data_IF_000029883879
#
_entry.id   IF_000029883879
#
_cell.length_a   1.000
_cell.length_b   1.000
_cell.length_c   1.000
_cell.angle_alpha   90.00
_cell.angle_beta   90.00
_cell.angle_gamma   90.00
#
_symmetry.space_group_name_H-M   'P 1'
#
loop_
_entity.id
_entity.type
_entity.pdbx_description
1 polymer ?
#
# COMPACT_ATOMS: atom_id res chain seq x y z
N UNK A 1 52.12 11.99 -4.52
CA UNK A 1 50.87 12.20 -3.44
C UNK A 1 49.42 12.78 -4.01
N UNK A 2 49.69 13.47 -4.83
CA UNK A 2 48.31 14.59 -5.56
C UNK A 2 47.29 13.89 -6.44
N UNK A 3 47.54 12.78 -6.70
CA UNK A 3 46.64 12.21 -8.02
C UNK A 3 45.89 10.74 -7.23
N UNK A 4 46.26 10.05 -5.85
CA UNK A 4 45.49 9.39 -4.92
C UNK A 4 44.25 9.93 -4.40
N UNK A 5 44.41 11.18 -3.74
CA UNK A 5 43.74 12.09 -3.29
C UNK A 5 42.34 12.51 -4.46
N UNK A 6 42.83 12.88 -5.48
CA UNK A 6 41.98 13.46 -6.62
C UNK A 6 40.73 12.18 -7.50
N UNK A 7 41.54 11.19 -7.51
CA UNK A 7 40.87 9.81 -7.83
C UNK A 7 39.65 8.95 -6.32
N UNK A 8 40.17 9.47 -5.18
CA UNK A 8 39.02 9.13 -4.26
C UNK A 8 37.65 9.62 -4.12
N UNK A 9 37.73 11.31 -4.41
CA UNK A 9 36.61 12.21 -4.33
C UNK A 9 35.62 12.12 -5.40
N UNK A 10 35.83 11.37 -6.85
CA UNK A 10 35.32 11.39 -7.94
C UNK A 10 33.92 9.92 -7.67
N UNK A 11 35.02 8.97 -6.75
CA UNK A 11 33.87 7.70 -6.34
C UNK A 11 32.94 8.08 -5.37
N UNK A 12 33.24 8.81 -4.42
CA UNK A 12 32.71 9.21 -3.42
C UNK A 12 31.02 9.90 -4.11
N UNK A 13 31.06 11.09 -5.03
CA UNK A 13 30.03 11.38 -5.76
C UNK A 13 29.21 10.70 -6.51
N UNK A 14 29.58 9.35 -7.19
CA UNK A 14 29.05 8.76 -8.10
C UNK A 14 27.82 7.53 -7.00
N UNK A 15 28.23 7.40 -5.74
CA UNK A 15 27.74 6.61 -4.74
C UNK A 15 26.36 7.31 -3.97
N UNK A 16 26.47 8.48 -4.37
CA UNK A 16 25.03 8.99 -3.27
C UNK A 16 23.87 9.10 -4.59
N UNK A 17 24.03 8.74 -5.58
CA UNK A 17 23.08 9.20 -6.62
C UNK A 17 21.83 7.56 -7.02
N UNK A 18 22.33 6.69 -6.56
CA UNK A 18 21.80 5.63 -6.43
C UNK A 18 20.53 5.60 -5.06
N UNK A 19 19.65 7.23 -5.37
CA UNK A 19 18.66 7.15 -4.58
C UNK A 19 17.55 6.20 -5.63
N UNK A 20 17.64 4.61 -5.35
CA UNK A 20 16.64 4.06 -6.32
C UNK A 20 15.36 4.48 -6.00
N UNK A 21 14.81 5.67 -6.95
CA UNK A 21 13.44 6.34 -7.17
C UNK A 21 12.53 5.27 -6.86
N UNK A 22 11.65 4.86 -5.42
CA UNK A 22 10.99 4.38 -5.24
C UNK A 22 9.70 5.35 -5.43
N UNK A 23 8.74 4.96 -6.77
CA UNK A 23 7.68 5.56 -7.19
C UNK A 23 6.68 4.79 -6.65
N UNK A 24 5.45 5.20 -5.48
CA UNK A 24 3.91 5.00 -5.46
C UNK A 24 3.45 4.32 -5.67
N UNK A 25 3.64 2.66 -6.43
CA UNK A 25 2.80 2.21 -6.82
C UNK A 25 1.21 2.68 -6.95
N UNK A 26 0.90 3.06 -6.57
CA UNK A 26 -0.87 3.68 -6.09
C UNK A 26 -1.03 4.45 -7.32
N UNK A 27 0.39 5.86 -7.10
CA UNK A 27 0.52 6.32 -8.48
C UNK A 27 0.97 6.21 -9.78
N UNK A 28 1.84 4.76 -9.60
CA UNK A 28 2.24 4.99 -11.24
C UNK A 28 1.08 3.25 -11.86
N UNK A 29 0.89 2.73 -11.41
CA UNK A 29 -0.33 2.16 -11.93
C UNK A 29 -1.72 3.46 -12.49
N UNK A 30 -3.06 2.51 -13.16
CA UNK A 30 -3.91 3.08 -13.63
C UNK A 30 -4.89 3.00 -11.89
N UNK A 31 -5.69 4.27 -12.02
CA UNK A 31 -6.34 4.34 -10.76
C UNK A 31 -7.18 3.36 -9.93
N UNK A 32 -8.37 2.97 -11.60
CA UNK A 32 -8.75 1.84 -10.88
C UNK A 32 -8.18 0.62 -10.65
N UNK A 33 -6.91 0.02 -10.92
CA UNK A 33 -6.04 -0.89 -10.54
C UNK A 33 -5.65 -0.59 -8.89
N UNK A 34 -5.28 0.83 -9.07
CA UNK A 34 -5.12 1.39 -7.28
C UNK A 34 -6.00 0.70 -6.52
N UNK A 35 -7.34 1.48 -7.19
CA UNK A 35 -8.13 1.06 -6.01
C UNK A 35 -8.47 -0.28 -6.14
N UNK A 36 -9.35 -0.92 -6.98
CA UNK A 36 -8.70 -2.33 -7.12
C UNK A 36 -7.86 -3.05 -5.80
N UNK A 37 -6.72 -2.94 -5.99
CA UNK A 37 -5.65 -3.72 -5.10
C UNK A 37 -6.05 -3.05 -3.52
N UNK A 38 -6.22 -1.94 -3.81
CA UNK A 38 -6.35 -1.45 -1.87
C UNK A 38 -7.33 -2.46 -1.80
N UNK A 39 -8.61 -1.99 -2.04
CA UNK A 39 -9.83 -2.77 -1.75
C UNK A 39 -9.77 -4.47 -1.20
N UNK A 40 -8.83 -5.40 -2.01
CA UNK A 40 -8.86 -6.99 -1.85
C UNK A 40 -7.70 -6.69 -0.97
N UNK A 41 -6.69 -5.94 -1.34
CA UNK A 41 -5.30 -5.93 -0.10
C UNK A 41 -6.39 -5.33 1.57
N UNK A 42 -6.68 -4.63 1.70
CA UNK A 42 -7.76 -4.60 2.75
C UNK A 42 -8.60 -5.57 3.60
N UNK A 43 -9.40 -5.99 2.59
CA UNK A 43 -10.65 -7.23 2.85
C UNK A 43 -9.94 -8.45 3.21
N UNK A 44 -8.35 -8.91 2.70
CA UNK A 44 -7.81 -9.92 2.74
C UNK A 44 -6.84 -9.70 4.10
N UNK A 45 -6.28 -8.87 4.76
CA UNK A 45 -5.87 -8.50 5.70
C UNK A 45 -6.69 -8.24 6.95
N UNK A 46 -7.97 -7.84 6.40
CA UNK A 46 -9.25 -7.69 7.58
C UNK A 46 -9.95 -8.93 8.00
N UNK A 47 -9.67 -9.80 7.15
CA UNK A 47 -10.27 -11.55 7.43
C UNK A 47 -9.07 -11.95 7.93
N UNK A 48 -8.13 -12.08 7.78
CA UNK A 48 -6.49 -12.81 8.16
C UNK A 48 -6.06 -12.16 10.02
N UNK A 49 -6.61 -10.87 10.50
CA UNK A 49 -6.76 -9.98 11.32
C UNK A 49 -8.00 -10.53 11.60
N UNK A 50 -8.86 -11.15 11.77
CA UNK A 50 -10.17 -11.46 12.52
C UNK A 50 -10.91 -10.01 13.23
N UNK A 51 -10.77 -8.79 12.35
CA UNK A 51 -11.46 -7.46 12.86
C UNK A 51 -12.82 -8.10 12.76
N UNK A 52 -13.70 -7.76 13.68
CA UNK A 52 -15.11 -8.34 14.14
C UNK A 52 -16.00 -7.02 13.23
N UNK A 53 -15.52 -6.93 11.85
CA UNK A 53 -16.13 -6.10 10.73
C UNK A 53 -17.47 -6.93 10.18
N UNK A 54 -18.37 -6.56 9.64
CA UNK A 54 -19.73 -7.38 9.29
C UNK A 54 -18.85 -8.29 7.65
N UNK A 55 -19.34 -9.12 7.28
CA UNK A 55 -18.68 -9.87 6.40
C UNK A 55 -18.95 -9.19 4.48
N UNK A 56 -20.36 -8.51 4.65
CA UNK A 56 -20.32 -7.43 3.61
C UNK A 56 -19.62 -6.35 3.92
N UNK A 57 -19.16 -5.84 4.92
CA UNK A 57 -18.41 -4.43 4.79
C UNK A 57 -16.41 -5.23 4.69
N UNK A 58 -16.27 -5.95 4.13
CA UNK A 58 -14.70 -5.90 3.81
C UNK A 58 -14.31 -4.93 2.66
N UNK A 59 -12.68 -4.89 3.10
CA UNK A 59 -12.41 -3.62 2.51
C UNK A 59 -12.92 -1.64 3.03
N UNK A 60 -13.51 -2.09 4.12
CA UNK A 60 -13.39 -0.75 4.51
C UNK A 60 -12.85 -0.26 5.75
N UNK A 61 -11.80 -1.00 6.20
CA UNK A 61 -10.99 -0.61 7.29
C UNK A 61 -10.23 0.30 6.86
N UNK A 62 -9.17 0.01 5.48
CA UNK A 62 -8.59 0.67 5.27
C UNK A 62 -8.70 2.30 4.89
N UNK A 63 -10.36 2.82 4.26
CA UNK A 63 -10.87 3.58 4.48
C UNK A 63 -11.21 4.28 5.74
N UNK A 64 -11.74 3.89 6.60
CA UNK A 64 -11.62 4.18 7.46
C UNK A 64 -10.31 4.76 8.66
N UNK A 65 -9.01 3.82 8.32
CA UNK A 65 -7.79 3.96 8.82
C UNK A 65 -7.81 5.38 8.29
N UNK A 66 -7.83 5.46 7.12
CA UNK A 66 -6.72 6.80 5.92
C UNK A 66 -7.91 7.97 6.49
N UNK A 67 -9.19 8.21 6.74
CA UNK A 67 -9.71 9.30 7.43
C UNK A 67 -9.64 9.35 8.88
N UNK A 68 -9.07 8.70 9.31
CA UNK A 68 -8.42 8.66 10.96
C UNK A 68 -9.58 8.55 11.72
N UNK A 69 -10.46 7.59 11.48
CA UNK A 69 -11.72 7.07 12.04
C UNK A 69 -10.85 5.99 13.60
N UNK A 70 -11.29 6.40 14.66
CA UNK A 70 -10.42 5.20 15.80
C UNK A 70 -11.51 4.22 16.05
N UNK A 71 -12.26 3.20 15.32
CA UNK A 71 -12.97 2.09 15.56
C UNK A 71 -11.24 1.18 16.17
N UNK A 72 -12.15 1.36 17.85
CA UNK A 72 -11.70 0.01 18.69
C UNK A 72 -11.16 -1.12 18.12
N UNK A 73 -12.06 -1.64 17.13
CA UNK A 73 -12.05 -2.89 16.63
C UNK A 73 -10.81 -3.32 14.83
N UNK A 74 -10.96 -1.62 14.77
CA UNK A 74 -9.92 -1.36 13.83
C UNK A 74 -8.12 -1.56 14.09
N UNK A 75 -7.24 -2.00 14.06
CA UNK A 75 -5.74 -1.88 14.19
C UNK A 75 -5.40 -1.33 12.99
N UNK A 76 -5.57 -0.45 12.69
CA UNK A 76 -4.69 0.11 11.41
C UNK A 76 -2.99 0.19 10.97
N UNK A 77 -2.48 0.05 12.04
CA UNK A 77 -0.90 -0.65 11.87
C UNK A 77 -0.68 -2.33 11.59
N UNK A 78 -1.53 -2.96 12.17
CA UNK A 78 -1.94 -4.76 11.94
C UNK A 78 -2.21 -4.51 10.34
N UNK A 79 -3.38 -3.95 10.24
CA UNK A 79 -3.78 -3.73 8.58
C UNK A 79 -3.04 -3.36 7.33
N UNK A 80 -2.72 -2.17 7.78
CA UNK A 80 -1.28 -1.96 6.51
C UNK A 80 -0.18 -2.92 6.43
N UNK A 81 0.00 -3.52 7.39
CA UNK A 81 1.40 -4.70 7.29
C UNK A 81 0.75 -5.91 6.62
N UNK A 82 -0.63 -6.28 7.10
CA UNK A 82 -1.47 -7.29 6.28
C UNK A 82 -1.23 -6.87 5.10
N UNK A 83 -1.81 -5.82 4.40
CA UNK A 83 -1.78 -5.13 3.08
C UNK A 83 -0.82 -5.62 2.07
N UNK A 84 0.25 -4.90 3.01
CA UNK A 84 2.02 -5.38 2.48
C UNK A 84 2.34 -6.57 1.92
N UNK A 85 2.06 -7.33 3.41
CA UNK A 85 2.02 -8.80 3.20
C UNK A 85 1.24 -9.07 2.29
N UNK A 86 -0.33 -9.26 1.84
CA UNK A 86 -1.21 -9.90 0.64
C UNK A 86 -0.12 -9.27 -0.72
N UNK A 87 0.00 -7.95 -1.26
CA UNK A 87 1.08 -7.49 -1.81
C UNK A 87 2.16 -8.17 -2.73
N UNK A 88 3.22 -9.04 -1.25
CA UNK A 88 4.14 -9.89 -1.66
C UNK A 88 3.54 -11.17 -1.71
N UNK A 89 2.48 -11.36 -1.71
CA UNK A 89 2.14 -12.69 -2.39
C UNK A 89 1.49 -12.99 -3.81
N UNK A 90 2.39 -11.60 -4.58
CA UNK A 90 2.05 -11.38 -5.98
C UNK A 90 1.14 -11.67 -6.83
N UNK A 91 -0.59 -11.58 -6.19
CA UNK A 91 -1.93 -11.90 -6.86
C UNK A 91 -1.77 -10.24 -7.61
N UNK A 92 -1.16 -9.12 -7.32
CA UNK A 92 -1.05 -8.01 -7.96
C UNK A 92 0.29 -7.46 -8.43
N UNK A 93 0.98 -7.79 -9.98
CA UNK A 93 2.33 -7.83 -10.30
C UNK A 93 3.10 -6.38 -9.94
N UNK A 94 1.85 -5.45 -10.25
CA UNK A 94 2.47 -3.82 -9.45
C UNK A 94 2.39 -3.37 -8.66
N UNK A 95 2.40 -4.09 -7.27
CA UNK A 95 2.05 -3.55 -6.33
C UNK A 95 3.00 -4.39 -5.06
N UNK A 96 3.98 -5.19 -5.62
CA UNK A 96 4.76 -6.38 -4.19
C UNK A 96 6.00 -5.47 -3.87
N UNK A 97 6.16 -4.17 -4.22
CA UNK A 97 7.08 -3.51 -3.58
C UNK A 97 6.21 -2.46 -2.87
N UNK A 98 5.10 -2.30 -2.40
CA UNK A 98 4.71 -1.10 -2.32
C UNK A 98 5.22 -1.03 -0.65
N UNK A 99 4.99 0.58 -0.08
CA UNK A 99 5.32 0.21 1.41
C UNK A 99 4.11 1.09 2.32
N UNK A 100 4.66 1.02 3.72
CA UNK A 100 3.52 1.48 4.28
C UNK A 100 3.33 3.06 4.34
N UNK A 101 4.76 3.89 4.09
CA UNK A 101 4.18 5.43 3.25
C UNK A 101 3.57 5.28 2.21
N UNK A 102 3.69 4.38 1.38
CA UNK A 102 2.53 4.45 -0.21
C UNK A 102 1.04 4.30 0.18
N UNK A 103 1.41 2.96 0.74
CA UNK A 103 -0.22 3.44 1.62
C UNK A 103 -1.02 4.21 2.64
N UNK A 104 0.46 4.63 3.48
CA UNK A 104 -0.36 5.73 3.93
C UNK A 104 -0.57 7.49 3.65
N UNK A 105 -0.14 7.64 2.09
CA UNK A 105 -0.21 8.80 1.29
C UNK A 105 -1.38 9.38 1.76
N UNK A 106 -1.85 10.40 2.58
CA UNK A 106 -3.04 10.92 2.62
C UNK A 106 -3.78 11.55 1.23
N UNK A 107 -2.68 12.36 0.50
CA UNK A 107 -2.85 13.19 -0.46
C UNK A 107 -3.32 12.30 -1.73
N UNK A 108 -2.43 11.08 -1.94
CA UNK A 108 -2.94 10.27 -2.69
C UNK A 108 -4.63 9.93 -2.65
N UNK A 109 -4.43 9.20 -1.44
CA UNK A 109 -5.54 9.06 -1.20
C UNK A 109 -6.75 9.58 -1.43
N UNK A 110 -6.95 10.89 -0.99
CA UNK A 110 -7.73 11.58 -1.44
C UNK A 110 -8.22 11.75 -3.21
N UNK A 111 -7.16 11.20 -3.85
CA UNK A 111 -7.11 11.38 -5.37
C UNK A 111 -8.03 10.36 -5.61
N UNK A 112 -8.02 9.06 -4.99
CA UNK A 112 -8.20 7.80 -5.08
C UNK A 112 -10.10 7.16 -4.09
N UNK A 113 -10.15 8.52 -3.35
CA UNK A 113 -11.14 8.44 -2.50
C UNK A 113 -12.72 7.93 -2.39
N UNK A 114 -13.23 8.49 -3.74
CA UNK A 114 -14.29 8.25 -4.75
C UNK A 114 -14.21 7.29 -5.46
N UNK A 115 -13.51 7.21 -6.42
CA UNK A 115 -13.10 5.66 -6.90
C UNK A 115 -13.13 4.50 -5.84
N UNK A 116 -13.05 5.14 -4.47
CA UNK A 116 -12.42 3.68 -3.46
C UNK A 116 -14.03 3.55 -3.13
N UNK A 117 -14.70 4.29 -2.57
CA UNK A 117 -15.89 4.56 -2.13
C UNK A 117 -16.96 3.55 -2.88
N UNK A 118 -16.88 4.16 -4.04
CA UNK A 118 -17.95 3.42 -5.67
C UNK A 118 -17.36 1.98 -5.27
N UNK A 119 -16.35 1.68 -5.37
CA UNK A 119 -15.88 0.27 -5.86
C UNK A 119 -16.14 -0.06 -4.57
N UNK A 120 -16.10 -0.04 -3.28
CA UNK A 120 -16.53 -0.72 -1.90
C UNK A 120 -17.98 -0.91 -1.68
N UNK A 121 -18.66 -0.44 -2.29
CA UNK A 121 -20.22 -0.07 -2.23
C UNK A 121 -20.68 -0.83 -3.38
N UNK A 122 -20.19 -1.21 -4.51
CA UNK A 122 -20.62 -1.79 -5.67
C UNK A 122 -20.24 -3.05 -5.89
N UNK A 123 -18.81 -3.67 -5.57
CA UNK A 123 -17.63 -4.39 -5.91
C UNK A 123 -17.57 -5.44 -4.32
N UNK A 124 -18.00 -6.81 -4.46
CA UNK A 124 -17.19 -7.32 -3.62
C UNK A 124 -15.58 -8.14 -3.64
N UNK A 125 -15.36 -7.75 -2.76
CA UNK A 125 -13.71 -8.10 -2.56
C UNK A 125 -13.12 -9.36 -3.14
N UNK A 126 -12.13 -10.18 -3.88
CA UNK A 126 -12.10 -11.13 -4.55
C UNK A 126 -11.21 -11.77 -2.95
N UNK A 127 -11.60 -12.26 -2.06
CA UNK A 127 -11.01 -13.19 -0.49
C UNK A 127 -9.85 -14.04 -1.45
N UNK A 128 -9.00 -14.01 -1.19
CA UNK A 128 -7.93 -15.42 -1.26
C UNK A 128 -8.29 -16.11 -0.50
N UNK A 129 -8.25 -17.57 -0.88
CA UNK A 129 -8.37 -18.17 0.08
C UNK A 129 -6.63 -18.86 0.88
N UNK A 130 -6.61 -18.58 2.00
CA UNK A 130 -5.54 -18.72 2.83
C UNK A 130 -4.64 -20.47 2.93
N UNK A 131 -3.59 -19.91 2.46
CA UNK A 131 -2.71 -21.76 3.37
C UNK A 131 -2.20 -21.11 4.10
#
# INVERSE_FOLDING_TARGET
MNHLLKSLMVVLIAAVISACQHENPLKTQPAKASVTFLINASANAEKRLHFAIHKDAYGFAYLECMEGKQSPEIRCDALYQGMIAFAKEGHYSGFQKITLADLTDKNLFELLADGYAETAATTWPHLVSGT
#
